data_IF_032926245003
#
_entry.id   IF_032926245003
#
_cell.length_a   1.000
_cell.length_b   1.000
_cell.length_c   1.000
_cell.angle_alpha   90.00
_cell.angle_beta   90.00
_cell.angle_gamma   90.00
#
_symmetry.space_group_name_H-M   'P 1'
#
loop_
_entity.id
_entity.type
_entity.pdbx_description
1 polymer ?
#
# COMPACT_ATOMS: atom_id res chain seq x y z
N UNK A 1 24.66 15.00 6.19
CA UNK A 1 25.29 15.15 7.83
C UNK A 1 24.79 16.64 8.51
N UNK A 2 24.31 17.20 9.04
CA UNK A 2 24.43 18.49 10.34
C UNK A 2 25.65 18.03 11.09
N UNK A 3 26.56 19.25 11.09
CA UNK A 3 27.37 19.26 12.33
C UNK A 3 26.67 19.67 13.44
N UNK A 4 27.28 19.02 14.59
CA UNK A 4 26.13 18.91 15.69
C UNK A 4 26.50 20.62 16.61
N UNK A 5 25.79 21.20 17.58
CA UNK A 5 25.54 22.42 17.74
C UNK A 5 26.83 22.19 18.49
N UNK A 6 27.85 23.76 19.13
CA UNK A 6 28.79 23.25 19.95
C UNK A 6 28.52 24.53 21.02
N UNK A 7 27.91 23.81 21.71
CA UNK A 7 27.55 24.91 22.66
C UNK A 7 28.72 26.30 23.60
N UNK A 8 29.85 25.79 23.39
CA UNK A 8 31.21 26.44 23.77
C UNK A 8 31.69 27.47 22.55
N UNK A 9 31.74 27.05 21.48
CA UNK A 9 31.83 27.79 20.41
C UNK A 9 30.80 28.88 20.38
N UNK A 10 29.22 28.51 20.52
CA UNK A 10 28.36 29.66 20.77
C UNK A 10 28.43 30.41 21.62
N UNK A 11 29.06 29.83 22.63
CA UNK A 11 29.15 31.13 24.10
C UNK A 11 29.78 31.94 23.98
N UNK A 12 30.99 31.46 23.55
CA UNK A 12 32.20 32.36 23.42
C UNK A 12 31.80 32.99 22.08
N UNK A 13 31.59 33.34 21.11
CA UNK A 13 30.79 34.24 20.13
C UNK A 13 29.94 35.25 21.23
N UNK A 14 28.94 34.34 21.71
CA UNK A 14 28.02 35.65 22.59
C UNK A 14 28.92 36.61 23.55
N UNK A 15 30.23 36.09 23.82
CA UNK A 15 31.08 36.83 25.12
C UNK A 15 31.77 37.73 24.02
N UNK A 16 32.23 37.37 23.06
CA UNK A 16 32.82 38.06 22.25
C UNK A 16 32.01 39.32 21.73
N UNK A 17 30.76 38.90 21.27
CA UNK A 17 29.86 40.41 21.14
C UNK A 17 29.06 41.12 22.35
N UNK A 18 30.15 40.88 23.34
CA UNK A 18 29.84 42.07 24.96
C UNK A 18 28.61 40.99 25.47
N UNK A 19 28.24 40.37 25.20
CA UNK A 19 27.25 39.73 26.33
C UNK A 19 28.15 39.29 27.47
N UNK A 20 27.35 38.93 28.92
CA UNK A 20 28.22 38.49 30.03
C UNK A 20 28.43 37.05 30.33
N UNK A 21 29.54 36.46 30.69
CA UNK A 21 29.71 34.89 30.80
C UNK A 21 28.46 34.19 30.99
N UNK A 22 27.83 34.78 31.88
CA UNK A 22 26.48 33.63 32.87
C UNK A 22 25.62 33.77 31.78
N UNK A 23 25.58 34.83 31.38
CA UNK A 23 23.86 34.71 30.12
C UNK A 23 24.44 34.21 28.92
N UNK A 24 26.14 34.23 28.53
CA UNK A 24 26.54 33.79 27.31
C UNK A 24 25.90 31.86 27.49
N UNK A 25 26.55 31.61 28.89
CA UNK A 25 26.27 30.01 29.08
C UNK A 25 24.93 29.49 28.93
N UNK A 26 24.13 30.27 29.66
CA UNK A 26 22.74 29.87 30.05
C UNK A 26 22.15 30.03 28.55
N UNK A 27 21.86 30.73 27.55
CA UNK A 27 21.74 30.72 26.29
C UNK A 27 22.40 29.80 25.03
N UNK A 28 23.85 29.65 25.63
CA UNK A 28 24.31 27.96 25.04
C UNK A 28 23.82 26.73 25.15
N UNK A 29 23.03 26.51 26.69
CA UNK A 29 22.39 25.72 26.80
C UNK A 29 21.39 25.35 26.55
N UNK A 30 20.68 26.18 26.40
CA UNK A 30 19.23 26.50 25.91
C UNK A 30 19.23 25.97 24.28
N UNK A 31 20.42 26.78 23.70
CA UNK A 31 19.64 26.56 22.46
C UNK A 31 20.52 25.65 22.07
N UNK A 32 21.51 24.73 22.98
CA UNK A 32 21.84 23.25 22.46
C UNK A 32 20.57 22.54 22.85
N UNK A 33 20.17 22.46 23.83
CA UNK A 33 18.60 22.02 24.37
C UNK A 33 17.87 21.97 22.82
N UNK A 34 17.67 23.07 22.86
CA UNK A 34 16.78 22.75 21.66
C UNK A 34 16.91 22.06 20.46
N UNK A 35 18.04 22.12 19.96
CA UNK A 35 18.80 21.98 19.10
C UNK A 35 18.71 20.39 18.97
N UNK A 36 19.11 19.75 20.39
CA UNK A 36 18.81 18.22 20.89
C UNK A 36 17.31 17.72 20.54
N UNK A 37 16.37 18.36 20.74
CA UNK A 37 15.19 18.28 20.75
C UNK A 37 14.25 18.09 19.26
N UNK A 38 15.02 19.32 18.49
CA UNK A 38 15.19 19.72 17.03
C UNK A 38 15.37 17.89 16.39
N UNK A 39 16.72 17.71 16.74
CA UNK A 39 17.30 16.61 15.95
C UNK A 39 16.29 15.29 16.49
N UNK A 40 16.06 15.59 17.80
CA UNK A 40 14.62 13.90 17.91
C UNK A 40 13.82 14.01 17.06
N UNK A 41 13.29 15.59 16.73
CA UNK A 41 11.83 15.78 16.44
C UNK A 41 12.16 15.13 14.93
N UNK A 42 13.39 15.50 13.95
CA UNK A 42 13.75 15.59 12.91
C UNK A 42 14.14 13.80 12.63
N UNK A 43 14.52 13.11 14.02
CA UNK A 43 14.80 11.27 13.45
C UNK A 43 13.43 10.62 13.18
N UNK A 44 12.78 11.14 14.62
CA UNK A 44 11.12 10.59 14.61
C UNK A 44 10.48 11.03 13.58
N UNK A 45 10.25 12.42 12.88
CA UNK A 45 9.93 12.35 11.58
C UNK A 45 10.04 11.64 10.07
N UNK A 46 11.55 11.26 10.44
CA UNK A 46 12.43 10.30 9.31
C UNK A 46 11.84 8.78 9.64
N UNK A 47 11.42 8.31 11.40
CA UNK A 47 10.94 7.12 11.08
C UNK A 47 9.54 7.02 10.95
N UNK A 48 8.79 7.83 11.12
CA UNK A 48 7.34 7.86 10.48
C UNK A 48 7.22 8.25 9.31
N UNK A 49 8.29 8.53 8.41
CA UNK A 49 7.93 8.56 6.90
C UNK A 49 8.42 7.23 6.67
N UNK A 50 9.46 6.48 7.23
CA UNK A 50 9.55 5.21 6.75
C UNK A 50 8.95 4.11 7.09
N UNK A 51 8.30 4.10 8.20
CA UNK A 51 7.14 3.51 8.71
C UNK A 51 5.71 3.87 7.80
N UNK A 52 5.27 5.03 7.42
CA UNK A 52 4.16 4.99 6.28
C UNK A 52 4.56 4.93 5.18
N UNK A 53 5.59 4.74 4.16
CA UNK A 53 6.03 4.37 3.11
C UNK A 53 6.04 2.32 3.28
N UNK A 54 6.31 2.14 4.53
CA UNK A 54 6.30 0.57 4.31
C UNK A 54 4.73 0.15 4.65
N UNK A 55 3.78 1.19 4.96
CA UNK A 55 2.49 0.33 5.05
C UNK A 55 1.94 0.76 3.88
N UNK A 56 1.81 1.69 3.55
CA UNK A 56 1.32 2.04 1.65
C UNK A 56 1.76 0.52 0.81
N UNK A 57 3.41 0.15 1.14
CA UNK A 57 3.67 -0.92 0.12
C UNK A 57 3.11 -2.26 0.76
N UNK A 58 2.58 -2.00 1.75
CA UNK A 58 1.75 -3.49 2.98
C UNK A 58 0.23 -3.61 1.88
N UNK A 59 -0.46 -2.22 2.03
CA UNK A 59 -1.69 -1.84 1.32
C UNK A 59 -1.84 -2.09 0.07
N UNK A 60 -0.95 -1.79 -0.84
CA UNK A 60 -0.64 -1.62 -2.31
C UNK A 60 -0.78 -3.32 -2.66
N UNK A 61 0.22 -3.84 -1.50
CA UNK A 61 0.82 -5.06 -2.10
C UNK A 61 -1.08 -6.48 -1.54
N UNK A 62 -1.48 -5.85 -0.57
CA UNK A 62 -2.28 -6.55 -0.42
C UNK A 62 -3.84 -6.34 -1.33
N UNK A 63 -3.57 -5.09 -1.90
CA UNK A 63 -5.06 -5.08 -2.38
C UNK A 63 -4.48 -5.91 -4.34
N UNK A 64 -3.22 -5.40 -4.70
CA UNK A 64 -3.07 -6.69 -5.78
C UNK A 64 -3.54 -7.83 -5.91
N UNK A 65 -2.97 -8.74 -4.58
CA UNK A 65 -2.99 -9.84 -4.02
C UNK A 65 -4.69 -10.39 -4.52
N UNK A 66 -5.71 -8.99 -3.79
CA UNK A 66 -7.04 -9.57 -3.64
C UNK A 66 -7.29 -8.98 -4.93
N UNK A 67 -7.35 -8.54 -5.64
CA UNK A 67 -7.72 -7.83 -7.41
C UNK A 67 -7.05 -9.32 -8.11
N UNK A 68 -5.83 -9.75 -8.22
CA UNK A 68 -5.89 -10.86 -8.57
C UNK A 68 -6.68 -12.05 -8.68
N UNK A 69 -6.72 -11.90 -6.72
CA UNK A 69 -8.09 -13.37 -6.58
C UNK A 69 -9.37 -13.40 -7.10
N UNK A 70 -9.82 -11.83 -6.91
CA UNK A 70 -11.11 -11.78 -7.19
C UNK A 70 -10.97 -11.99 -9.03
N UNK A 71 -10.07 -11.36 -10.05
CA UNK A 71 -9.99 -11.73 -11.37
C UNK A 71 -9.77 -13.35 -11.17
N UNK A 72 -9.10 -14.13 -10.60
CA UNK A 72 -9.35 -15.39 -10.70
C UNK A 72 -10.58 -16.10 -10.26
N UNK A 73 -11.51 -15.65 -9.13
CA UNK A 73 -12.44 -16.05 -9.10
C UNK A 73 -13.50 -15.91 -9.97
N UNK A 74 -13.83 -14.45 -10.73
CA UNK A 74 -14.46 -14.25 -12.06
C UNK A 74 -14.07 -15.01 -13.39
N UNK A 75 -13.06 -15.61 -13.71
CA UNK A 75 -12.76 -16.11 -14.89
C UNK A 75 -13.22 -17.53 -14.46
N UNK A 76 -13.03 -17.89 -13.47
CA UNK A 76 -13.25 -19.33 -12.95
C UNK A 76 -15.05 -19.64 -12.97
N UNK A 77 -16.03 -18.73 -12.51
CA UNK A 77 -17.70 -18.58 -12.93
C UNK A 77 -17.53 -17.93 -13.86
N UNK A 78 -17.17 -17.25 -14.53
CA UNK A 78 -17.36 -17.07 -16.69
C UNK A 78 -17.16 -18.90 -16.71
N UNK A 79 -16.13 -19.35 -16.83
CA UNK A 79 -16.18 -20.77 -17.19
C UNK A 79 -16.82 -21.88 -16.79
N UNK A 80 -17.59 -21.55 -15.60
CA UNK A 80 -18.51 -22.53 -15.07
C UNK A 80 -19.88 -21.98 -15.82
N UNK A 81 -20.10 -21.29 -16.12
CA UNK A 81 -21.35 -20.64 -16.47
C UNK A 81 -21.44 -20.75 -17.91
N UNK A 82 -20.07 -20.64 -18.79
CA UNK A 82 -20.24 -21.25 -20.07
C UNK A 82 -20.41 -22.83 -20.09
N UNK A 83 -19.84 -23.24 -19.16
CA UNK A 83 -19.83 -25.36 -19.54
C UNK A 83 -21.69 -25.29 -18.91
N UNK A 84 -21.78 -24.68 -18.26
CA UNK A 84 -23.27 -24.63 -17.99
C UNK A 84 -24.44 -24.75 -19.13
N UNK A 85 -24.05 -23.22 -19.78
CA UNK A 85 -24.64 -22.95 -21.07
C UNK A 85 -24.64 -24.44 -22.25
N UNK A 86 -23.24 -24.55 -22.28
CA UNK A 86 -22.90 -25.94 -23.31
C UNK A 86 -23.28 -27.15 -22.85
N UNK A 87 -23.93 -27.33 -21.90
CA UNK A 87 -24.73 -28.71 -21.41
C UNK A 87 -26.14 -28.65 -21.98
N UNK A 88 -26.52 -27.75 -21.54
CA UNK A 88 -28.04 -26.91 -21.74
C UNK A 88 -28.39 -27.21 -23.25
N UNK A 89 -27.56 -26.19 -23.74
CA UNK A 89 -27.49 -26.40 -25.52
C UNK A 89 -27.30 -28.02 -26.09
N UNK A 90 -26.42 -28.75 -25.49
CA UNK A 90 -26.01 -29.86 -26.06
C UNK A 90 -27.26 -30.78 -25.74
N UNK A 91 -27.73 -30.82 -24.71
CA UNK A 91 -29.25 -31.51 -23.72
C UNK A 91 -30.51 -31.15 -24.69
N UNK A 92 -30.83 -30.11 -24.90
CA UNK A 92 -32.18 -29.61 -26.72
C UNK A 92 -31.54 -30.62 -27.46
N UNK A 93 -30.21 -30.13 -27.98
CA UNK A 93 -29.96 -30.52 -29.70
C UNK A 93 -30.31 -31.99 -29.40
N UNK A 94 -29.90 -32.82 -28.35
CA UNK A 94 -29.91 -34.34 -28.49
C UNK A 94 -31.41 -34.55 -28.39
N UNK A 95 -32.16 -33.94 -27.67
CA UNK A 95 -33.81 -33.42 -27.56
C UNK A 95 -34.64 -33.68 -28.92
N UNK A 96 -33.97 -32.68 -29.84
CA UNK A 96 -34.54 -32.41 -30.79
C UNK A 96 -34.32 -33.19 -31.85
N UNK A 97 -32.88 -33.45 -31.66
CA UNK A 97 -32.98 -34.52 -32.92
C UNK A 97 -33.41 -35.93 -33.14
N UNK A 98 -33.71 -36.24 -31.78
CA UNK A 98 -34.63 -37.69 -31.13
C UNK A 98 -36.39 -37.11 -31.29
N UNK A 99 -36.59 -36.05 -31.19
CA UNK A 99 -38.19 -35.97 -31.97
C UNK A 99 -38.31 -35.71 -33.51
N UNK A 100 -37.15 -35.02 -34.26
CA UNK A 100 -37.17 -35.13 -35.99
C UNK A 100 -36.73 -36.64 -36.18
N UNK A 101 -36.17 -37.45 -35.58
CA UNK A 101 -36.37 -38.83 -36.00
C UNK A 101 -37.50 -39.47 -35.87
N UNK A 102 -38.17 -39.65 -34.89
CA UNK A 102 -39.26 -40.19 -34.25
C UNK A 102 -40.66 -39.94 -35.36
N UNK A 103 -40.73 -38.10 -35.74
CA UNK A 103 -41.23 -37.88 -36.77
C UNK A 103 -41.33 -38.23 -38.04
N UNK A 104 -40.36 -38.57 -38.34
CA UNK A 104 -39.67 -38.73 -39.90
C UNK A 104 -40.10 -40.10 -39.93
N UNK A 105 -40.07 -41.45 -38.50
CA UNK A 105 -40.60 -42.51 -38.67
C UNK A 105 -42.07 -42.78 -38.80
N UNK A 106 -42.76 -41.49 -38.53
CA UNK A 106 -44.05 -41.58 -38.29
C UNK A 106 -44.72 -41.35 -39.99
N UNK A 107 -43.82 -40.43 -40.25
CA UNK A 107 -44.50 -40.43 -42.04
C UNK A 107 -43.88 -41.23 -43.01
N UNK A 108 -43.23 -42.24 -42.45
CA UNK A 108 -43.22 -43.23 -43.50
C UNK A 108 -43.68 -44.87 -43.12
N UNK A 109 -44.70 -44.69 -41.96
CA UNK A 109 -45.47 -45.82 -41.93
C UNK A 109 -47.12 -45.74 -41.96
#
# INVERSE_FOLDING_TARGET
MSTPFDSHKYAKRLMEAGMSPALADIQAETTGEIMNELNRISSKLEEVDVKNNAKIDLVENKLNTKIDQVKLELEAKIAESRAEVVRWVVGIAILQSSVLTGFMLKLLH
#
